data_IF_742228311715
#
_entry.id   IF_742228311715
#
_cell.length_a   1.000
_cell.length_b   1.000
_cell.length_c   1.000
_cell.angle_alpha   90.00
_cell.angle_beta   90.00
_cell.angle_gamma   90.00
#
_symmetry.space_group_name_H-M   'P 1'
#
loop_
_entity.id
_entity.type
_entity.pdbx_description
1 polymer ?
#
# COMPACT_ATOMS: atom_id res chain seq x y z
N UNK A 1 0.46 -40.53 -45.84
CA UNK A 1 1.16 -40.89 -44.70
C UNK A 1 -0.83 -40.40 -44.47
N UNK A 2 -1.50 -41.26 -43.44
CA UNK A 2 -2.73 -41.29 -42.28
C UNK A 2 -2.24 -40.75 -41.31
N UNK A 3 -3.02 -39.59 -40.72
CA UNK A 3 -3.37 -39.16 -39.24
C UNK A 3 -3.51 -40.04 -38.80
N UNK A 4 -3.52 -40.24 -37.88
CA UNK A 4 -3.90 -41.04 -36.40
C UNK A 4 -4.48 -39.74 -35.58
N UNK A 5 -5.50 -39.82 -35.59
CA UNK A 5 -6.37 -39.75 -34.21
C UNK A 5 -6.19 -39.65 -32.79
N UNK A 6 -6.24 -38.60 -32.41
CA UNK A 6 -5.42 -38.45 -30.61
C UNK A 6 -6.36 -38.68 -30.86
N UNK A 7 -6.40 -39.91 -29.48
CA UNK A 7 -7.59 -40.35 -28.70
C UNK A 7 -7.43 -39.60 -27.07
N UNK A 8 -8.34 -38.72 -27.14
CA UNK A 8 -7.77 -37.53 -25.70
C UNK A 8 -7.96 -39.10 -24.25
N UNK A 9 -7.53 -39.47 -23.64
CA UNK A 9 -7.35 -39.70 -22.59
C UNK A 9 -8.46 -39.56 -21.72
N UNK A 10 -8.91 -40.63 -20.97
CA UNK A 10 -10.38 -40.28 -19.78
C UNK A 10 -9.48 -39.02 -18.74
N UNK A 11 -8.54 -39.08 -18.66
CA UNK A 11 -7.47 -38.16 -17.44
C UNK A 11 -7.88 -36.90 -18.02
N UNK A 12 -7.35 -36.06 -19.15
CA UNK A 12 -7.46 -35.33 -19.96
C UNK A 12 -8.92 -34.54 -19.75
N UNK A 13 -10.09 -35.84 -20.11
CA UNK A 13 -11.06 -35.25 -20.08
C UNK A 13 -11.81 -34.95 -18.43
N UNK A 14 -11.54 -35.40 -17.76
CA UNK A 14 -11.56 -35.37 -16.04
C UNK A 14 -11.34 -34.11 -16.07
N UNK A 15 -9.85 -33.73 -16.17
CA UNK A 15 -9.02 -32.82 -15.95
C UNK A 15 -9.99 -31.22 -16.51
N UNK A 16 -10.19 -31.04 -17.72
CA UNK A 16 -10.90 -30.39 -18.61
C UNK A 16 -12.42 -29.94 -17.58
N UNK A 17 -13.17 -31.09 -17.30
CA UNK A 17 -14.24 -31.11 -16.50
C UNK A 17 -14.42 -30.60 -15.02
N UNK A 18 -13.02 -30.51 -14.59
CA UNK A 18 -12.72 -29.59 -13.58
C UNK A 18 -12.62 -28.38 -13.55
N UNK A 19 -11.46 -28.22 -14.45
CA UNK A 19 -11.33 -26.21 -14.91
C UNK A 19 -12.87 -25.61 -15.15
N UNK A 20 -13.36 -26.49 -15.94
CA UNK A 20 -14.75 -25.94 -16.49
C UNK A 20 -15.46 -25.80 -15.31
N UNK A 21 -15.80 -26.58 -14.02
CA UNK A 21 -16.65 -26.74 -13.19
C UNK A 21 -16.05 -25.23 -12.06
N UNK A 22 -14.27 -25.13 -11.68
CA UNK A 22 -13.65 -24.01 -11.23
C UNK A 22 -13.93 -22.88 -11.84
N UNK A 23 -13.89 -22.82 -13.13
CA UNK A 23 -14.72 -21.58 -13.70
C UNK A 23 -15.89 -21.32 -13.66
N UNK A 24 -17.36 -22.32 -13.35
CA UNK A 24 -18.36 -21.86 -13.21
C UNK A 24 -18.66 -21.13 -11.89
N UNK A 25 -17.92 -22.17 -11.24
CA UNK A 25 -17.75 -21.59 -9.36
C UNK A 25 -17.08 -19.81 -9.28
N UNK A 26 -16.44 -19.72 -10.05
CA UNK A 26 -15.79 -18.20 -10.21
C UNK A 26 -16.62 -17.36 -10.87
N UNK A 27 -17.05 -17.42 -11.87
CA UNK A 27 -18.56 -16.53 -12.66
C UNK A 27 -19.69 -16.47 -11.51
N UNK A 28 -19.87 -17.49 -10.37
CA UNK A 28 -21.01 -17.52 -10.08
C UNK A 28 -20.74 -16.50 -8.47
N UNK A 29 -19.72 -16.76 -8.07
CA UNK A 29 -18.96 -15.90 -7.22
C UNK A 29 -19.37 -14.43 -7.30
N UNK A 30 -19.08 -14.27 -8.80
CA UNK A 30 -18.76 -12.66 -9.17
C UNK A 30 -19.91 -12.20 -9.02
N UNK A 31 -20.98 -12.49 -9.85
CA UNK A 31 -22.34 -12.21 -9.94
C UNK A 31 -22.91 -11.81 -8.65
N UNK A 32 -23.02 -12.97 -7.50
CA UNK A 32 -22.97 -12.79 -6.29
C UNK A 32 -22.66 -11.62 -5.89
N UNK A 33 -21.32 -11.51 -6.07
CA UNK A 33 -20.95 -10.09 -5.74
C UNK A 33 -21.11 -8.88 -6.21
N UNK A 34 -21.23 -9.15 -7.39
CA UNK A 34 -22.02 -7.74 -7.89
C UNK A 34 -23.63 -7.56 -7.79
N UNK A 35 -24.68 -8.26 -7.33
CA UNK A 35 -25.50 -7.97 -7.39
C UNK A 35 -26.15 -7.68 -5.55
N UNK A 36 -25.39 -8.30 -4.38
CA UNK A 36 -24.50 -7.70 -3.55
C UNK A 36 -24.66 -6.44 -3.14
N UNK A 37 -23.13 -5.99 -4.19
CA UNK A 37 -23.21 -4.73 -4.14
C UNK A 37 -24.20 -3.58 -4.89
N UNK A 38 -24.83 -3.97 -5.61
CA UNK A 38 -25.97 -3.48 -5.93
C UNK A 38 -27.34 -3.23 -5.16
N UNK A 39 -27.45 -4.19 -4.43
CA UNK A 39 -28.09 -4.15 -2.90
C UNK A 39 -28.06 -3.43 -2.16
N UNK A 40 -26.38 -3.22 -1.79
CA UNK A 40 -25.66 -2.19 -0.69
C UNK A 40 -26.28 -0.72 -1.29
N UNK A 41 -26.17 -0.59 -2.83
CA UNK A 41 -26.53 0.93 -3.57
C UNK A 41 -27.83 1.17 -3.14
N UNK A 42 -28.80 0.12 -3.69
CA UNK A 42 -30.36 0.11 -3.04
C UNK A 42 -30.73 0.88 -1.92
N UNK A 43 -29.81 0.36 -0.77
CA UNK A 43 -30.23 0.34 0.60
C UNK A 43 -29.80 1.85 0.71
N UNK A 44 -28.33 2.42 0.26
CA UNK A 44 -27.86 3.33 0.46
C UNK A 44 -28.66 4.09 -0.48
N UNK A 45 -29.64 4.56 -1.05
CA UNK A 45 -29.89 5.45 -2.17
C UNK A 45 -31.46 5.75 -0.80
N UNK A 46 -31.77 4.94 -0.68
CA UNK A 46 -33.29 4.73 0.79
C UNK A 46 -32.71 5.37 1.64
N UNK A 47 -31.25 5.08 2.05
CA UNK A 47 -30.97 5.61 3.61
C UNK A 47 -30.53 7.38 3.46
N UNK A 48 -30.29 7.93 2.34
CA UNK A 48 -29.71 9.31 1.59
C UNK A 48 -30.78 10.10 1.58
N UNK A 49 -32.21 9.74 1.65
CA UNK A 49 -33.65 9.93 1.32
C UNK A 49 -33.93 10.50 2.79
N UNK A 50 -33.45 10.25 3.62
CA UNK A 50 -33.96 10.36 5.75
C UNK A 50 -33.18 11.00 6.16
N UNK A 51 -31.91 10.96 6.03
CA UNK A 51 -31.12 12.05 7.17
C UNK A 51 -30.51 13.90 6.40
N UNK A 52 -31.49 14.38 5.97
CA UNK A 52 -31.20 16.01 6.53
C UNK A 52 -31.05 16.27 7.72
N UNK A 53 -29.86 15.95 8.55
CA UNK A 53 -29.85 16.60 9.50
C UNK A 53 -28.15 16.96 9.88
N UNK A 54 -27.87 18.21 10.19
CA UNK A 54 -26.34 18.10 10.10
C UNK A 54 -25.55 18.87 9.96
N UNK A 55 -25.23 20.22 9.70
CA UNK A 55 -24.65 21.42 9.48
C UNK A 55 -23.67 20.96 10.05
N UNK A 56 -22.20 20.40 9.96
CA UNK A 56 -20.69 20.43 10.70
C UNK A 56 -19.79 21.25 9.61
N UNK A 57 -19.61 22.44 9.95
CA UNK A 57 -18.86 23.68 9.08
C UNK A 57 -17.74 23.13 8.48
N UNK A 58 -17.34 23.76 7.70
CA UNK A 58 -15.50 24.01 7.09
C UNK A 58 -14.51 24.22 8.50
N UNK A 59 -14.84 23.09 9.41
CA UNK A 59 -13.30 23.09 9.85
C UNK A 59 -12.28 22.74 9.27
N UNK A 60 -11.31 23.70 8.59
CA UNK A 60 -9.63 22.86 8.46
C UNK A 60 -9.77 21.99 8.81
N UNK A 61 -9.63 20.55 9.08
CA UNK A 61 -9.04 19.32 9.10
C UNK A 61 -7.59 19.87 9.92
N UNK A 62 -7.42 20.27 11.16
CA UNK A 62 -6.22 20.42 11.39
C UNK A 62 -4.90 19.84 11.18
N UNK A 63 -3.65 19.84 11.40
CA UNK A 63 -2.98 19.03 11.25
C UNK A 63 -2.70 18.21 12.72
N UNK A 64 -2.57 17.17 12.13
CA UNK A 64 -2.64 15.92 13.79
C UNK A 64 -1.61 16.25 14.59
N UNK A 65 -2.12 15.94 16.01
CA UNK A 65 -1.44 16.30 17.29
C UNK A 65 -1.80 15.11 18.28
N UNK A 66 -0.59 14.66 18.31
CA UNK A 66 0.25 13.41 18.69
C UNK A 66 -0.72 13.21 20.84
N UNK A 67 -0.47 14.32 20.96
CA UNK A 67 -0.81 14.91 22.37
C UNK A 67 -2.46 14.85 22.53
N UNK A 68 -3.08 15.12 21.63
CA UNK A 68 -4.96 15.31 21.25
C UNK A 68 -5.36 14.04 21.17
N UNK A 69 -4.72 13.06 19.83
CA UNK A 69 -4.89 12.18 19.46
C UNK A 69 -4.61 10.60 19.71
N UNK A 70 -3.70 10.33 20.40
CA UNK A 70 -2.90 9.93 21.21
C UNK A 70 -1.32 9.23 20.16
N UNK A 71 -0.48 8.33 20.03
CA UNK A 71 0.66 7.86 19.25
C UNK A 71 0.15 7.49 18.39
N UNK A 72 0.60 7.84 17.08
CA UNK A 72 0.53 6.91 15.98
C UNK A 72 1.55 5.44 15.71
N UNK A 73 2.46 5.73 16.32
CA UNK A 73 3.45 4.76 16.58
C UNK A 73 3.60 4.07 18.07
N UNK A 74 3.43 2.65 17.80
CA UNK A 74 4.03 1.50 18.91
C UNK A 74 4.56 0.37 18.63
N UNK A 75 5.98 0.79 18.95
CA UNK A 75 6.48 -0.09 18.99
C UNK A 75 7.16 -1.09 20.57
N UNK A 76 7.83 -2.40 19.97
CA UNK A 76 7.90 -3.29 21.39
C UNK A 76 8.90 -4.24 20.36
N UNK A 77 10.23 -3.85 20.66
CA UNK A 77 11.04 -5.07 19.85
C UNK A 77 10.88 -6.39 20.64
N UNK A 78 11.27 -7.60 19.38
CA UNK A 78 10.86 -9.11 20.31
C UNK A 78 11.77 -8.84 21.32
N UNK A 79 11.64 -10.37 22.15
CA UNK A 79 12.87 -10.82 22.64
C UNK A 79 13.79 -11.19 22.87
N UNK A 80 15.12 -10.51 23.16
CA UNK A 80 16.60 -11.12 22.92
C UNK A 80 17.01 -9.24 22.20
N UNK A 81 15.85 -8.74 21.84
CA UNK A 81 16.47 -7.36 21.09
C UNK A 81 16.70 -6.19 21.78
N UNK A 82 17.22 -5.36 21.89
CA UNK A 82 17.17 -3.88 22.84
C UNK A 82 17.13 -2.96 21.62
N UNK A 83 16.62 -1.74 21.94
CA UNK A 83 16.51 -0.68 21.04
C UNK A 83 18.02 0.12 21.33
N UNK A 84 18.55 0.37 20.36
CA UNK A 84 19.61 1.11 20.53
C UNK A 84 19.70 2.75 20.76
N UNK A 85 19.08 3.09 18.98
CA UNK A 85 18.62 4.10 18.48
C UNK A 85 17.27 4.43 18.48
N UNK A 86 16.47 5.68 18.24
CA UNK A 86 15.58 5.90 17.79
C UNK A 86 15.16 7.32 17.05
N UNK A 87 15.02 7.48 15.98
CA UNK A 87 14.58 8.22 15.26
C UNK A 87 13.30 8.86 14.42
N UNK A 88 12.81 10.30 14.47
CA UNK A 88 11.87 10.43 13.45
C UNK A 88 12.47 11.04 12.11
N UNK A 89 11.80 9.85 10.92
CA UNK A 89 12.15 10.51 9.42
C UNK A 89 10.92 10.92 8.97
N UNK A 90 9.92 10.71 9.29
CA UNK A 90 8.55 11.35 9.34
C UNK A 90 7.47 11.72 10.29
N UNK A 91 7.73 12.54 11.13
CA UNK A 91 6.89 13.14 12.60
C UNK A 91 5.32 13.37 12.16
N UNK A 92 4.20 12.36 12.71
CA UNK A 92 4.62 11.64 13.88
C UNK A 92 4.52 10.19 12.94
N UNK A 93 4.57 10.36 11.79
CA UNK A 93 4.14 8.83 11.57
C UNK A 93 4.95 7.46 10.66
N UNK A 94 6.10 8.19 10.83
CA UNK A 94 7.53 7.39 10.39
C UNK A 94 8.05 7.66 11.47
N UNK A 95 8.72 6.29 12.26
CA UNK A 95 10.02 6.45 13.08
C UNK A 95 10.93 5.07 12.88
N UNK A 96 12.38 5.28 13.32
CA UNK A 96 12.95 4.24 13.04
C UNK A 96 13.71 3.65 14.05
N UNK A 97 14.08 2.69 14.60
CA UNK A 97 14.55 1.99 15.01
C UNK A 97 15.86 1.31 14.96
N UNK A 98 17.04 1.63 15.31
CA UNK A 98 18.10 0.51 15.46
C UNK A 98 17.96 0.02 16.77
N UNK A 99 18.11 -2.05 16.28
CA UNK A 99 17.53 -2.60 17.41
C UNK A 99 19.22 -3.49 17.31
N UNK A 100 19.51 -3.91 18.39
CA UNK A 100 20.21 -4.63 18.56
C UNK A 100 20.41 -6.47 19.24
N UNK A 101 20.91 -7.43 19.04
CA UNK A 101 20.69 -8.81 19.34
C UNK A 101 22.17 -9.15 20.46
N UNK A 102 22.52 -9.56 21.69
CA UNK A 102 23.16 -9.53 22.26
C UNK A 102 23.60 -11.12 21.79
N UNK A 103 22.69 -12.12 21.27
CA UNK A 103 23.06 -13.68 21.06
C UNK A 103 23.68 -13.79 19.49
N UNK A 104 22.93 -13.01 18.47
CA UNK A 104 23.40 -12.89 17.08
C UNK A 104 24.28 -11.92 17.05
N UNK A 105 24.38 -11.45 17.92
CA UNK A 105 25.33 -9.95 17.26
C UNK A 105 25.12 -9.50 16.53
N UNK A 106 23.96 -8.52 16.29
CA UNK A 106 23.34 -8.57 15.02
C UNK A 106 22.45 -7.28 15.56
N UNK A 107 22.88 -6.03 14.47
CA UNK A 107 21.91 -4.86 14.19
C UNK A 107 20.94 -4.74 13.11
N UNK A 108 19.99 -4.06 13.61
CA UNK A 108 18.81 -4.53 12.55
C UNK A 108 18.15 -3.21 12.34
N UNK A 109 17.61 -2.48 11.47
CA UNK A 109 16.90 -1.01 11.00
C UNK A 109 15.40 -1.53 11.01
N UNK A 110 14.79 -0.95 11.71
CA UNK A 110 13.03 -0.99 11.99
C UNK A 110 12.63 0.24 11.59
N UNK A 111 11.72 0.18 10.23
CA UNK A 111 10.89 1.28 10.36
C UNK A 111 9.26 0.59 10.76
N UNK A 112 9.14 1.50 11.69
CA UNK A 112 7.61 1.48 12.39
C UNK A 112 6.76 2.64 11.31
N UNK A 113 5.68 2.03 11.08
CA UNK A 113 4.71 3.03 10.30
C UNK A 113 3.51 2.90 11.13
N UNK A 114 2.30 3.82 11.21
CA UNK A 114 1.43 3.18 11.81
C UNK A 114 0.32 2.63 11.61
N UNK A 115 0.00 1.35 12.35
CA UNK A 115 -0.75 0.11 11.96
C UNK A 115 -2.54 0.89 11.45
N UNK A 116 -2.69 0.13 9.82
CA UNK A 116 -4.07 0.26 9.79
C UNK A 116 -4.65 -1.03 10.49
N UNK A 117 -6.07 -0.54 11.15
CA UNK A 117 -7.02 -2.30 11.37
C UNK A 117 -7.52 -2.67 9.73
N UNK A 118 -8.42 -3.55 10.11
CA UNK A 118 -8.54 -4.49 9.35
C UNK A 118 -9.71 -3.52 8.38
N UNK A 119 -10.25 -2.47 8.90
CA UNK A 119 -11.59 -2.19 8.40
C UNK A 119 -10.74 -0.54 7.94
N UNK A 120 -9.62 0.22 8.35
CA UNK A 120 -9.12 1.18 7.48
C UNK A 120 -8.02 0.32 6.47
N UNK A 121 -7.62 -0.51 6.64
CA UNK A 121 -6.92 -1.30 5.18
C UNK A 121 -8.02 -1.34 4.40
N UNK A 122 -8.79 -2.29 4.80
CA UNK A 122 -9.76 -2.40 3.44
C UNK A 122 -10.52 -1.09 2.90
N UNK A 123 -10.71 0.14 3.66
CA UNK A 123 -11.19 1.25 3.15
C UNK A 123 -10.36 2.01 2.64
N UNK A 124 -8.40 1.61 3.00
CA UNK A 124 -7.75 2.45 1.82
C UNK A 124 -7.86 1.90 0.65
N UNK A 125 -8.15 0.65 0.85
CA UNK A 125 -7.73 -0.25 -0.95
C UNK A 125 -9.09 0.34 -1.93
N UNK A 126 -10.01 0.39 -0.97
CA UNK A 126 -10.82 0.78 -1.73
C UNK A 126 -11.06 2.26 -2.13
N UNK A 127 -10.37 3.63 -1.63
CA UNK A 127 -10.04 4.81 -2.04
C UNK A 127 -8.88 5.26 -2.29
N UNK A 128 -7.99 4.09 -2.58
CA UNK A 128 -6.51 4.10 -3.50
C UNK A 128 -7.04 3.65 -4.67
N UNK A 129 -7.72 2.55 -5.41
CA UNK A 129 -8.48 2.31 -6.66
C UNK A 129 -9.16 3.42 -7.29
N UNK A 130 -10.13 3.97 -6.49
CA UNK A 130 -11.15 5.37 -7.09
C UNK A 130 -9.75 6.63 -7.49
N UNK A 131 -8.82 6.87 -6.55
CA UNK A 131 -8.24 7.65 -6.25
C UNK A 131 -7.28 7.70 -7.97
N UNK A 132 -6.99 6.48 -7.75
CA UNK A 132 -5.99 6.09 -8.98
C UNK A 132 -6.63 6.07 -10.31
N UNK A 133 -8.08 5.49 -10.63
CA UNK A 133 -8.44 5.62 -11.72
C UNK A 133 -9.28 7.42 -11.84
N UNK A 134 -9.42 8.35 -10.55
CA UNK A 134 -9.42 9.69 -11.05
C UNK A 134 -8.15 10.69 -11.49
N UNK A 135 -7.02 9.91 -11.06
CA UNK A 135 -5.51 10.51 -11.30
C UNK A 135 -5.07 10.25 -12.77
N UNK A 136 -5.61 8.80 -13.11
CA UNK A 136 -5.50 8.75 -14.66
C UNK A 136 -6.19 9.72 -15.26
N UNK A 137 -7.33 10.11 -15.33
CA UNK A 137 -8.36 11.29 -16.47
C UNK A 137 -7.78 12.52 -16.17
N UNK A 138 -6.49 12.96 -14.70
CA UNK A 138 -6.10 14.46 -14.69
C UNK A 138 -5.22 14.70 -15.46
N UNK A 139 -5.05 15.70 -16.36
CA UNK A 139 -3.64 16.08 -17.00
C UNK A 139 -3.74 17.01 -16.22
N UNK A 140 -2.50 16.60 -14.56
CA UNK A 140 -1.72 17.29 -14.18
C UNK A 140 -0.75 18.24 -14.68
N UNK A 141 -0.98 19.81 -14.61
CA UNK A 141 -0.15 20.18 -14.89
C UNK A 141 1.30 20.72 -13.95
N UNK A 142 1.98 21.18 -14.20
CA UNK A 142 3.29 21.52 -13.26
C UNK A 142 3.21 22.99 -12.72
N UNK A 143 3.69 22.53 -11.41
CA UNK A 143 3.41 23.85 -10.54
C UNK A 143 2.31 23.62 -9.23
N UNK A 144 1.82 22.60 -9.64
CA UNK A 144 0.06 22.48 -8.21
C UNK A 144 0.83 21.68 -7.69
N UNK A 145 0.19 22.04 -6.10
CA UNK A 145 0.48 20.99 -4.90
C UNK A 145 -0.41 19.63 -4.55
N UNK A 146 0.35 19.03 -5.31
CA UNK A 146 -0.32 17.49 -5.37
C UNK A 146 -0.66 16.76 -3.93
N UNK A 147 0.12 17.46 -2.64
CA UNK A 147 -0.66 16.86 -1.05
C UNK A 147 -1.64 17.65 -1.18
N UNK A 148 -2.03 18.89 -1.58
CA UNK A 148 -3.06 19.59 -1.42
C UNK A 148 -4.36 19.01 -1.75
N UNK A 149 -3.63 18.72 -3.33
CA UNK A 149 -5.19 17.48 -3.96
C UNK A 149 -5.11 16.86 -3.78
N UNK A 150 -4.39 15.90 -3.07
CA UNK A 150 -4.89 14.30 -3.06
C UNK A 150 -5.83 14.39 -1.72
N UNK A 151 -5.27 15.14 -0.45
CA UNK A 151 -6.01 15.48 0.63
C UNK A 151 -7.53 15.54 0.68
N UNK A 152 -7.16 16.83 -0.41
CA UNK A 152 -8.47 17.22 -1.15
C UNK A 152 -9.77 16.10 -1.55
N UNK A 153 -9.22 15.14 -2.57
CA UNK A 153 -10.17 14.51 -3.08
C UNK A 153 -10.08 13.23 -2.56
N UNK A 154 -9.46 13.23 -1.34
CA UNK A 154 -9.49 11.73 -0.37
C UNK A 154 -10.81 12.13 0.59
N UNK A 155 -10.44 13.59 1.23
CA UNK A 155 -11.53 14.13 2.27
C UNK A 155 -13.12 14.08 1.31
N UNK A 156 -13.57 14.51 -0.04
CA UNK A 156 -14.02 14.30 -0.73
C UNK A 156 -14.83 12.89 -1.04
N UNK A 157 -14.48 12.11 -1.57
CA UNK A 157 -14.71 10.58 -1.38
C UNK A 157 -15.11 9.71 0.09
N UNK A 158 -14.50 10.48 1.07
CA UNK A 158 -15.02 9.89 2.54
C UNK A 158 -16.31 10.66 2.77
N UNK A 159 -16.87 11.77 2.34
CA UNK A 159 -17.53 12.27 2.22
C UNK A 159 -19.20 11.46 1.21
N UNK A 160 -18.86 11.25 0.32
CA UNK A 160 -19.15 10.65 -0.79
C UNK A 160 -19.74 9.34 -0.37
N UNK A 161 -18.86 8.44 0.32
CA UNK A 161 -18.78 6.63 0.75
C UNK A 161 -19.99 7.09 2.00
N UNK A 162 -20.02 8.59 2.75
CA UNK A 162 -20.66 8.33 3.89
C UNK A 162 -19.40 7.69 4.74
N UNK A 163 -18.85 7.54 4.86
CA UNK A 163 -17.80 7.06 6.03
C UNK A 163 -17.10 7.85 7.30
N UNK A 164 -17.54 7.08 8.38
CA UNK A 164 -16.51 8.09 9.97
C UNK A 164 -16.02 7.67 10.10
N UNK A 165 -14.77 8.32 10.62
CA UNK A 165 -13.55 7.98 10.94
C UNK A 165 -13.40 8.66 11.96
N UNK A 166 -12.59 8.22 13.16
CA UNK A 166 -12.05 9.13 14.01
C UNK A 166 -10.34 10.12 13.04
N UNK A 167 -10.19 11.11 14.19
CA UNK A 167 -8.87 11.83 13.20
C UNK A 167 -8.16 11.23 13.13
N UNK A 168 -7.22 9.82 13.94
CA UNK A 168 -6.49 8.98 13.70
C UNK A 168 -6.63 8.53 12.49
N UNK A 169 -7.65 7.71 12.23
CA UNK A 169 -7.82 6.79 11.23
C UNK A 169 -8.04 7.33 9.61
N UNK A 170 -8.31 8.62 9.91
CA UNK A 170 -8.15 9.84 8.65
C UNK A 170 -7.21 10.33 8.28
N UNK A 171 -5.88 10.51 9.66
CA UNK A 171 -4.80 10.57 9.19
C UNK A 171 -3.84 9.37 8.43
N UNK A 172 -4.19 8.40 9.22
CA UNK A 172 -3.25 7.01 9.08
C UNK A 172 -3.63 6.89 7.08
N UNK A 173 -4.82 7.02 7.34
CA UNK A 173 -5.18 6.35 5.53
C UNK A 173 -4.71 7.29 4.39
N UNK A 174 -4.66 8.62 5.29
CA UNK A 174 -4.26 9.91 4.12
C UNK A 174 -2.34 9.25 3.95
N UNK A 175 -1.75 8.79 5.29
CA UNK A 175 -0.62 8.88 4.80
C UNK A 175 -0.08 7.67 3.72
N UNK A 176 -0.82 6.86 4.11
CA UNK A 176 -0.45 5.47 3.14
C UNK A 176 -0.18 6.19 1.80
N UNK A 177 -1.79 6.79 1.34
CA UNK A 177 -2.35 7.67 -0.12
C UNK A 177 -1.08 8.33 -0.60
N UNK A 178 -0.27 9.42 0.34
CA UNK A 178 0.94 10.05 0.28
C UNK A 178 2.30 9.21 0.09
N UNK A 179 2.33 8.06 0.96
CA UNK A 179 3.50 7.16 0.82
C UNK A 179 3.16 6.33 -0.65
N UNK A 180 1.76 5.56 -0.75
CA UNK A 180 2.17 5.31 -1.75
C UNK A 180 1.83 5.78 -3.69
N UNK A 181 0.61 6.55 -3.44
CA UNK A 181 0.41 7.55 -4.84
C UNK A 181 1.66 9.00 -5.07
N UNK A 182 2.11 9.55 -4.18
CA UNK A 182 3.04 10.86 -4.24
C UNK A 182 4.11 10.29 -4.10
N UNK A 183 4.88 9.34 -3.23
CA UNK A 183 6.27 8.51 -2.59
C UNK A 183 7.19 7.51 -3.60
N UNK A 184 7.55 6.60 -3.09
CA UNK A 184 8.23 5.39 -3.25
C UNK A 184 7.34 4.07 -2.98
N UNK A 185 6.25 4.25 -2.11
CA UNK A 185 5.29 2.82 -1.34
C UNK A 185 6.28 2.77 0.02
N UNK A 186 6.52 1.33 -0.07
CA UNK A 186 7.42 0.40 1.06
C UNK A 186 8.53 1.65 0.81
N UNK A 187 9.47 1.56 0.03
CA UNK A 187 10.26 2.63 0.03
C UNK A 187 10.83 3.69 0.81
N UNK A 188 9.29 4.17 0.72
CA UNK A 188 9.25 6.12 1.10
C UNK A 188 9.85 6.30 2.36
N UNK A 189 9.83 5.62 3.38
CA UNK A 189 10.64 5.94 4.63
C UNK A 189 12.53 5.65 4.18
N UNK A 190 12.61 4.86 3.58
CA UNK A 190 13.78 4.43 3.31
C UNK A 190 14.45 5.81 2.39
N UNK A 191 14.12 6.31 1.70
CA UNK A 191 13.85 7.41 0.69
C UNK A 191 14.64 8.69 1.65
N UNK A 192 13.69 8.96 2.29
CA UNK A 192 13.43 10.32 2.89
C UNK A 192 14.66 10.48 4.21
N UNK A 193 15.04 8.99 5.09
CA UNK A 193 15.74 9.07 5.77
C UNK A 193 17.54 9.50 5.39
N UNK A 194 17.71 10.52 5.98
CA UNK A 194 18.97 11.19 5.82
C UNK A 194 20.11 10.79 6.23
N UNK A 195 20.09 9.45 6.78
CA UNK A 195 21.54 8.52 7.65
C UNK A 195 21.70 7.44 6.53
N UNK A 196 20.92 7.19 5.67
CA UNK A 196 21.05 6.02 4.52
C UNK A 196 21.96 6.95 3.16
N UNK A 197 22.97 5.85 3.04
CA UNK A 197 23.46 6.29 1.91
C UNK A 197 23.03 5.05 0.61
N UNK A 198 22.98 4.18 1.02
CA UNK A 198 22.09 2.94 -0.10
C UNK A 198 21.16 2.12 0.51
N UNK A 199 20.52 1.77 -0.36
CA UNK A 199 19.55 1.19 -0.20
C UNK A 199 19.55 -0.28 -1.48
N UNK A 200 19.57 -1.71 -1.13
CA UNK A 200 19.46 -2.75 -1.52
C UNK A 200 18.46 -3.28 -1.78
N UNK A 201 18.11 -4.14 -2.76
CA UNK A 201 16.47 -5.20 -2.66
C UNK A 201 17.55 -6.27 -3.58
N UNK A 202 17.34 -7.38 -2.78
CA UNK A 202 17.95 -8.70 -3.65
C UNK A 202 17.21 -9.43 -4.44
N UNK A 203 15.68 -9.29 -4.43
CA UNK A 203 14.59 -9.92 -4.70
C UNK A 203 13.66 -10.44 -4.33
N UNK A 204 12.61 -11.25 -4.40
CA UNK A 204 11.31 -11.43 -3.58
C UNK A 204 11.66 -12.18 -2.36
N UNK A 205 10.81 -11.86 -1.28
CA UNK A 205 10.57 -12.35 -0.09
C UNK A 205 11.62 -12.54 0.69
N UNK A 206 12.81 -11.40 0.27
CA UNK A 206 14.25 -11.42 0.93
C UNK A 206 13.88 -9.55 1.80
N UNK A 207 14.80 -9.20 2.63
CA UNK A 207 14.23 -8.20 3.21
C UNK A 207 15.22 -7.39 2.77
N UNK A 208 14.87 -5.61 2.49
CA UNK A 208 15.77 -4.90 1.84
C UNK A 208 17.03 -4.62 3.53
N UNK A 209 17.49 -4.17 2.68
CA UNK A 209 19.51 -3.71 2.88
C UNK A 209 19.20 -2.71 3.01
N UNK A 210 19.96 -2.40 4.03
CA UNK A 210 20.35 -0.72 4.13
C UNK A 210 21.98 -0.23 4.27
N UNK A 211 22.53 0.91 3.55
CA UNK A 211 24.13 0.92 4.39
C UNK A 211 24.00 2.59 5.44
N UNK A 212 23.50 2.41 6.60
CA UNK A 212 23.33 3.43 7.01
C UNK A 212 25.09 4.24 7.13
N UNK A 213 24.84 5.05 7.89
CA UNK A 213 26.23 6.46 8.41
C UNK A 213 26.73 5.69 9.50
N UNK A 214 26.13 5.57 10.42
CA UNK A 214 26.76 4.99 11.72
C UNK A 214 26.97 3.58 11.96
N UNK A 215 25.84 2.88 11.33
CA UNK A 215 26.19 1.39 11.04
C UNK A 215 26.14 0.50 10.27
N UNK A 216 26.44 1.11 9.25
CA UNK A 216 26.99 0.32 8.22
C UNK A 216 25.60 -0.70 7.33
N UNK A 217 26.20 -2.19 7.03
CA UNK A 217 24.81 -2.43 6.58
C UNK A 217 24.07 -3.25 7.32
N UNK A 218 22.61 -2.77 7.29
CA UNK A 218 21.78 -3.46 8.19
C UNK A 218 20.39 -3.95 7.25
N UNK A 219 20.22 -4.97 8.03
CA UNK A 219 19.15 -5.91 7.60
C UNK A 219 17.66 -4.68 7.84
N UNK A 220 16.54 -4.82 6.84
CA UNK A 220 15.58 -4.00 7.07
C UNK A 220 14.34 -4.95 7.80
N UNK A 221 13.47 -4.78 8.46
CA UNK A 221 12.13 -5.16 8.66
C UNK A 221 11.04 -5.13 7.20
N UNK A 222 11.38 -4.36 6.15
CA UNK A 222 11.03 -4.29 4.81
C UNK A 222 10.96 -5.49 3.90
N UNK A 223 9.94 -6.10 3.38
CA UNK A 223 10.06 -7.40 2.24
C UNK A 223 9.05 -6.85 1.66
N UNK A 224 9.60 -7.31 0.08
CA UNK A 224 8.48 -7.59 -0.33
C UNK A 224 7.91 -9.02 -0.61
N UNK A 225 6.28 -9.48 -0.33
CA UNK A 225 6.29 -10.63 -0.62
C UNK A 225 5.90 -11.52 -1.38
N UNK A 226 5.32 -10.74 -2.22
CA UNK A 226 4.57 -10.76 -3.46
C UNK A 226 5.51 -10.55 -4.83
N UNK A 227 5.05 -11.13 -5.48
CA UNK A 227 6.31 -11.41 -6.91
C UNK A 227 6.35 -9.82 -7.56
N UNK A 228 4.71 -9.84 -7.83
CA UNK A 228 3.84 -8.64 -8.80
C UNK A 228 3.75 -7.67 -8.17
N UNK A 229 4.28 -7.63 -7.19
CA UNK A 229 4.20 -6.32 -6.41
C UNK A 229 5.92 -5.79 -6.44
N UNK A 230 7.06 -6.57 -6.39
CA UNK A 230 8.38 -6.13 -6.42
C UNK A 230 8.25 -5.70 -8.02
N UNK A 231 8.11 -6.23 -9.30
CA UNK A 231 8.07 -6.70 -10.12
C UNK A 231 7.15 -4.84 -11.08
N UNK A 232 6.19 -4.84 -10.19
CA UNK A 232 5.45 -3.88 -10.34
C UNK A 232 5.86 -2.58 -9.87
N UNK A 233 6.59 -2.50 -8.66
CA UNK A 233 7.65 -1.46 -8.10
C UNK A 233 8.61 -1.07 -8.87
N UNK A 234 9.71 -2.09 -9.34
CA UNK A 234 10.44 -2.10 -10.39
C UNK A 234 10.30 -1.18 -11.50
N UNK A 235 9.03 -1.58 -12.11
CA UNK A 235 8.79 -1.04 -13.65
C UNK A 235 8.33 0.67 -13.19
N UNK A 236 7.23 0.92 -12.22
CA UNK A 236 6.88 2.16 -11.55
C UNK A 236 7.78 3.18 -11.34
N UNK A 237 9.05 2.92 -11.12
CA UNK A 237 10.10 3.48 -10.68
C UNK A 237 11.06 3.61 -11.38
N UNK A 238 11.42 2.73 -12.41
CA UNK A 238 11.88 3.01 -13.81
C UNK A 238 11.21 4.03 -14.70
N UNK A 239 10.17 3.75 -14.98
CA UNK A 239 8.79 5.26 -15.22
C UNK A 239 9.16 6.32 -14.73
N UNK A 240 9.69 6.39 -13.04
CA UNK A 240 9.42 7.37 -12.57
C UNK A 240 10.75 8.32 -13.12
N UNK A 241 11.78 7.43 -13.15
CA UNK A 241 12.93 8.23 -14.06
C UNK A 241 12.82 8.07 -15.70
N UNK A 242 11.55 8.50 -16.18
CA UNK A 242 11.61 8.54 -17.72
C UNK A 242 12.36 7.37 -18.62
N UNK A 243 12.33 6.11 -18.11
CA UNK A 243 12.98 5.09 -18.70
C UNK A 243 11.73 3.90 -18.31
N UNK A 244 12.17 2.86 -19.65
CA UNK A 244 11.40 1.70 -19.60
C UNK A 244 11.87 0.33 -19.33
N UNK A 245 11.46 -0.45 -18.62
CA UNK A 245 12.28 -1.62 -18.52
C UNK A 245 11.22 -2.57 -18.97
N UNK A 246 11.79 -3.89 -19.41
CA UNK A 246 11.01 -4.90 -20.21
C UNK A 246 11.83 -6.23 -19.75
N UNK A 247 11.10 -6.88 -20.21
CA UNK A 247 11.58 -8.39 -20.29
C UNK A 247 12.96 -8.30 -21.38
N UNK A 248 13.02 -7.49 -22.40
CA UNK A 248 14.22 -7.80 -23.52
C UNK A 248 14.86 -6.83 -23.01
N UNK A 249 14.86 -5.75 -22.24
CA UNK A 249 15.88 -4.94 -21.88
C UNK A 249 15.75 -4.83 -20.01
N UNK A 250 16.29 -6.08 -19.43
CA UNK A 250 15.81 -5.96 -18.12
C UNK A 250 17.22 -5.58 -17.12
N UNK A 251 17.78 -4.36 -17.86
CA UNK A 251 18.58 -3.66 -17.20
C UNK A 251 18.45 -2.03 -17.73
N UNK A 252 18.43 -1.99 -16.23
CA UNK A 252 18.30 -0.46 -16.63
C UNK A 252 19.00 0.86 -15.52
N UNK A 253 20.05 2.09 -15.87
CA UNK A 253 20.57 2.64 -15.17
C UNK A 253 19.44 4.37 -15.16
N UNK A 254 19.52 4.87 -14.09
CA UNK A 254 18.21 6.21 -14.16
C UNK A 254 19.10 6.60 -12.81
N UNK A 255 18.35 8.35 -12.81
CA UNK A 255 18.96 9.26 -11.89
C UNK A 255 17.33 9.71 -11.55
#
# INVERSE_FOLDING_TARGET
MPKIPIAITKKEKEKAAEEEKETEKLEQYEREAIEAIKEAKKERKIFKTKKEVGFLGREKIKEYSAEKHGPMIEFSPQQGWKIVEEYWVNEPYCKVFIIYNDEEQEYRYVVVEPKLSPYELELYGQIFLIIREELEKLELTDGVDRETILKDVYTRILRELNVDLDERGYFKILYYLFRDLLGYGKLTALMKDRMLEDISCNGYRKPLYVFHRSYTNLRTNIVFEDEDELDSFVINLAQKCGKHLSIAEPMVDAT
#
